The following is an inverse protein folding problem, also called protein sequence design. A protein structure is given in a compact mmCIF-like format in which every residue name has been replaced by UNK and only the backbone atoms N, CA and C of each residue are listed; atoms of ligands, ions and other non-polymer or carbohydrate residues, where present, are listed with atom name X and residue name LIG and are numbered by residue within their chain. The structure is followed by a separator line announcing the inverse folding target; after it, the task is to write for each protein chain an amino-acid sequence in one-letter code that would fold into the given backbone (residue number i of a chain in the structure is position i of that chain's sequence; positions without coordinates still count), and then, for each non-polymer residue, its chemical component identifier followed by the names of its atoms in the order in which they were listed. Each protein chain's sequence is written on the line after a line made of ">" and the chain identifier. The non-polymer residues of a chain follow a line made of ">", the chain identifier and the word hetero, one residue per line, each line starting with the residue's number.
data_IF_018335038743
#
_entry.id   IF_018335038743
#
_cell.length_a   1.000
_cell.length_b   1.000
_cell.length_c   1.000
_cell.angle_alpha   90.00
_cell.angle_beta   90.00
_cell.angle_gamma   90.00
#
_symmetry.space_group_name_H-M   'P 1'
#
loop_
_entity.id
_entity.type
_entity.pdbx_description
1 polymer ?
#
# COMPACT_ATOMS: atom_id res chain seq x y z
N UNK A 1 5.87 4.26 15.47
CA UNK A 1 4.89 3.39 15.00
C UNK A 1 3.23 4.25 14.88
N UNK A 2 2.92 4.16 13.92
CA UNK A 2 1.64 4.66 13.87
C UNK A 2 0.45 3.38 13.60
N UNK A 3 -0.94 3.58 13.91
CA UNK A 3 -2.28 3.27 13.47
C UNK A 3 -2.41 3.56 12.08
N UNK A 4 -3.24 2.75 11.09
CA UNK A 4 -3.57 2.68 9.39
C UNK A 4 -5.44 2.85 10.18
N UNK A 5 -5.74 3.39 9.32
CA UNK A 5 -7.28 3.16 9.04
C UNK A 5 -8.27 1.94 9.77
N UNK A 6 -7.47 0.54 10.05
CA UNK A 6 -8.11 -0.48 10.21
C UNK A 6 -7.14 -1.03 11.60
N UNK A 7 -6.20 -0.10 12.54
CA UNK A 7 -6.07 -0.19 13.29
C UNK A 7 -4.90 -1.05 13.54
N UNK A 8 -4.69 -1.37 12.20
CA UNK A 8 -3.03 -2.41 12.28
C UNK A 8 -1.93 -1.32 12.80
N UNK A 9 -0.75 -1.79 13.21
CA UNK A 9 0.35 -0.82 13.29
C UNK A 9 1.16 -0.76 11.96
N UNK A 10 1.65 0.25 12.12
CA UNK A 10 2.66 0.77 10.59
C UNK A 10 3.57 0.97 11.42
N UNK A 11 4.96 0.84 10.33
CA UNK A 11 6.48 1.54 10.72
C UNK A 11 6.19 3.38 10.11
N UNK A 12 5.42 3.47 9.29
CA UNK A 12 5.13 5.11 9.02
C UNK A 12 5.17 6.01 9.75
N UNK A 13 6.39 7.01 9.14
CA UNK A 13 6.08 8.35 11.09
C UNK A 13 5.21 9.74 10.10
N UNK A 14 5.55 9.70 9.06
CA UNK A 14 4.77 10.99 8.21
C UNK A 14 3.43 10.87 8.15
N UNK A 15 2.39 11.33 8.25
CA UNK A 15 0.80 11.83 8.37
C UNK A 15 0.38 11.54 7.12
N UNK A 16 1.30 12.25 5.96
CA UNK A 16 1.47 12.73 4.67
C UNK A 16 1.44 10.84 3.87
N UNK A 17 2.50 10.23 4.48
CA UNK A 17 2.85 8.82 3.79
C UNK A 17 1.66 7.71 4.65
N UNK A 18 0.98 7.99 5.76
CA UNK A 18 -0.31 7.57 6.48
C UNK A 18 -1.61 7.97 5.24
N UNK A 19 -1.41 9.23 5.29
CA UNK A 19 -2.57 9.28 4.70
C UNK A 19 -2.48 8.59 3.10
N UNK A 20 -1.51 8.43 2.57
CA UNK A 20 -1.38 7.74 1.27
C UNK A 20 -1.51 6.15 1.29
N UNK A 21 -1.15 5.57 2.25
CA UNK A 21 -1.66 4.10 2.84
C UNK A 21 -3.06 4.09 3.19
N UNK A 22 -3.54 4.55 3.82
CA UNK A 22 -5.10 4.52 4.03
C UNK A 22 -5.93 5.00 2.67
N UNK A 23 -5.56 5.63 1.80
CA UNK A 23 -5.94 6.01 0.69
C UNK A 23 -6.11 4.69 -0.39
N UNK A 24 -4.48 4.30 0.01
CA UNK A 24 -4.43 2.73 -0.96
C UNK A 24 -5.41 1.82 -0.48
N UNK A 25 -5.53 1.51 0.79
CA UNK A 25 -6.21 0.64 1.41
C UNK A 25 -7.95 0.71 0.97
N UNK A 26 -8.61 2.04 1.20
CA UNK A 26 -9.68 1.99 0.34
C UNK A 26 -9.89 2.17 -0.65
N UNK A 27 -8.85 2.74 -1.76
CA UNK A 27 -9.45 2.73 -3.39
C UNK A 27 -8.80 0.32 -3.32
N UNK A 28 -8.52 -0.01 -2.72
CA UNK A 28 -8.41 -1.41 -3.00
C UNK A 28 -9.47 -2.11 -2.64
N UNK A 29 -10.67 -2.05 -1.34
CA UNK A 29 -11.42 -2.35 -0.84
C UNK A 29 -12.80 -1.78 -1.47
N UNK A 30 -12.55 -0.71 -2.30
CA UNK A 30 -13.86 -0.30 -3.28
C UNK A 30 -13.72 -0.69 -4.62
N UNK A 31 -12.72 -1.97 -4.74
CA UNK A 31 -12.54 -2.34 -6.00
C UNK A 31 -12.08 -0.99 -7.28
N UNK A 32 -11.34 0.16 -6.67
CA UNK A 32 -10.56 1.29 -7.50
C UNK A 32 -9.63 1.21 -8.46
N UNK A 33 -9.59 1.80 -9.56
CA UNK A 33 -8.02 1.83 -10.21
C UNK A 33 -7.05 2.56 -9.62
N UNK A 34 -7.47 3.15 -8.33
CA UNK A 34 -6.24 4.16 -7.94
C UNK A 34 -4.94 3.51 -7.37
N UNK A 35 -5.34 2.07 -7.09
CA UNK A 35 -4.86 1.21 -5.77
C UNK A 35 -3.12 1.07 -6.57
N UNK A 36 -3.27 1.07 -7.05
CA UNK A 36 -1.52 1.18 -7.76
C UNK A 36 -0.76 2.41 -7.49
N UNK A 37 -1.36 3.83 -7.95
CA UNK A 37 -1.27 4.74 -7.70
C UNK A 37 -0.53 5.51 -6.25
N UNK A 38 -1.08 5.32 -5.37
CA UNK A 38 -1.19 5.14 -4.30
C UNK A 38 0.25 4.51 -3.68
N UNK A 39 0.25 3.19 -3.74
CA UNK A 39 1.03 2.38 -3.50
C UNK A 39 2.07 2.74 -4.17
N UNK A 40 2.28 3.08 -5.17
CA UNK A 40 3.58 3.50 -6.23
C UNK A 40 4.20 4.37 -5.30
N UNK A 41 3.08 5.44 -4.91
CA UNK A 41 3.91 6.73 -4.54
C UNK A 41 4.71 6.80 -3.46
N UNK A 42 3.96 5.85 -2.71
CA UNK A 42 4.25 5.86 -1.30
C UNK A 42 5.66 5.18 -1.14
N UNK A 43 5.74 3.82 -1.66
CA UNK A 43 7.26 3.23 -1.95
C UNK A 43 7.83 4.11 -2.70
N UNK A 44 7.80 4.95 -3.53
CA UNK A 44 8.90 5.60 -3.97
C UNK A 44 9.68 6.65 -2.92
N UNK A 45 8.82 7.12 -1.69
CA UNK A 45 9.05 7.87 -1.16
C UNK A 45 10.12 7.15 0.45
N UNK A 46 8.89 5.57 0.55
CA UNK A 46 9.53 4.92 1.85
C UNK A 46 9.87 3.50 1.50
N UNK A 47 11.05 3.49 0.82
CA UNK A 47 12.11 2.33 0.32
C UNK A 47 12.00 1.25 1.57
N UNK A 48 11.76 1.45 2.75
CA UNK A 48 12.19 0.72 4.06
C UNK A 48 10.55 0.10 4.18
N UNK A 49 9.85 0.54 3.54
CA UNK A 49 8.02 0.25 3.83
C UNK A 49 7.95 -1.29 3.82
N UNK A 50 7.98 -2.17 4.30
CA UNK A 50 8.06 -3.35 4.26
C UNK A 50 6.71 -4.24 4.20
N UNK A 51 5.82 -3.42 4.19
CA UNK A 51 4.18 -3.82 4.10
C UNK A 51 3.83 -3.13 3.20
N UNK A 52 4.00 -2.17 2.66
CA UNK A 52 3.84 -1.83 1.64
C UNK A 52 4.15 -2.81 0.27
N UNK A 53 5.54 -3.37 0.45
CA UNK A 53 6.18 -4.51 -0.38
C UNK A 53 5.27 -5.98 -0.76
N UNK A 54 4.91 -6.14 0.98
CA UNK A 54 4.11 -7.41 1.14
C UNK A 54 2.60 -7.13 0.40
N UNK A 55 1.91 -5.98 0.57
CA UNK A 55 0.83 -5.76 -0.27
C UNK A 55 0.63 -5.79 -1.30
N UNK A 56 1.66 -5.15 -1.67
CA UNK A 56 2.01 -5.02 -3.95
C UNK A 56 2.48 -6.57 -4.03
N UNK A 57 3.25 -7.27 -3.37
CA UNK A 57 3.41 -8.70 -4.03
C UNK A 57 2.06 -9.62 -3.84
N UNK A 58 1.38 -9.37 -2.86
CA UNK A 58 -0.46 -9.92 -2.63
C UNK A 58 -1.02 -9.70 -4.10
N UNK A 59 -1.30 -8.22 -4.13
CA UNK A 59 -2.39 -7.87 -5.21
C UNK A 59 -1.48 -8.38 -6.54
N UNK A 60 -0.22 -8.90 -6.79
CA UNK A 60 0.69 -9.22 -8.17
C UNK A 60 -0.34 -10.73 -7.92
N UNK A 61 -0.17 -11.54 -6.71
CA UNK A 61 -0.68 -12.24 -7.16
C UNK A 61 -2.27 -12.73 -7.36
N UNK A 62 -3.09 -11.83 -6.68
CA UNK A 62 -4.46 -12.00 -6.90
C UNK A 62 -4.66 -11.31 -8.24
N UNK A 63 -4.08 -10.76 -9.05
CA UNK A 63 -4.01 -10.51 -10.26
C UNK A 63 -4.10 -11.55 -11.17
N UNK A 64 -3.65 -12.70 -10.68
CA UNK A 64 -3.39 -13.94 -11.49
C UNK A 64 -2.16 -14.00 -12.84
N UNK A 65 -1.75 -12.49 -12.58
CA UNK A 65 -0.14 -12.07 -13.94
C UNK A 65 0.69 -13.41 -13.55
N UNK A 66 0.96 -13.78 -14.80
CA UNK A 66 2.05 -14.79 -15.07
C UNK A 66 3.44 -14.22 -15.00
N UNK A 67 3.20 -12.66 -14.58
CA UNK A 67 4.89 -11.89 -14.92
C UNK A 67 4.95 -11.23 -13.71
N UNK A 68 5.52 -11.40 -12.82
CA UNK A 68 6.33 -10.70 -11.52
C UNK A 68 7.46 -10.74 -12.43
N UNK A 69 7.67 -9.89 -13.46
CA UNK A 69 8.89 -9.48 -14.09
C UNK A 69 9.38 -8.23 -13.76
#
# INVERSE_FOLDING_TARGET
>A
MTFDICDATVTLRDQRDLADWNNMILAFLSHGKSTPEHLGALLERNPEFAMGYAAKGLFSMMMGRAELV
#
